data_IF_554265853607
#
_entry.id   IF_554265853607
#
_cell.length_a   1.000
_cell.length_b   1.000
_cell.length_c   1.000
_cell.angle_alpha   90.00
_cell.angle_beta   90.00
_cell.angle_gamma   90.00
#
_symmetry.space_group_name_H-M   'P 1'
#
loop_
_entity.id
_entity.type
_entity.pdbx_description
1 polymer ?
#
# COMPACT_ATOMS: atom_id res chain seq x y z
N UNK A 1 44.57 26.52 19.41
CA UNK A 1 45.56 26.55 19.66
C UNK A 1 46.52 25.35 19.77
N UNK A 2 47.33 24.92 19.11
CA UNK A 2 48.28 23.51 18.75
C UNK A 2 47.82 22.74 18.00
N UNK A 3 48.24 23.02 16.74
CA UNK A 3 48.35 22.03 15.56
C UNK A 3 49.61 20.85 16.37
N UNK A 4 49.39 19.38 15.81
CA UNK A 4 50.39 18.62 15.60
C UNK A 4 50.88 17.89 14.76
N UNK A 5 51.86 18.04 13.51
CA UNK A 5 52.39 17.66 12.82
C UNK A 5 52.67 16.30 13.11
N UNK A 6 52.63 15.22 12.59
CA UNK A 6 53.67 14.03 12.44
C UNK A 6 54.32 13.98 11.02
N UNK A 7 55.56 13.90 10.96
CA UNK A 7 56.62 14.13 9.70
C UNK A 7 57.00 12.39 9.86
N UNK A 8 56.75 11.83 8.00
CA UNK A 8 56.76 10.54 7.93
C UNK A 8 58.05 10.50 7.88
N UNK A 9 59.60 9.77 7.72
CA UNK A 9 60.48 9.48 7.37
C UNK A 9 60.40 8.77 6.27
N UNK A 10 61.09 8.37 4.83
CA UNK A 10 61.76 7.49 4.41
C UNK A 10 63.09 7.13 4.41
N UNK A 11 63.31 5.95 4.79
CA UNK A 11 64.16 4.92 4.66
C UNK A 11 64.09 3.88 3.56
N UNK A 12 65.44 4.08 2.94
CA UNK A 12 65.50 3.66 1.31
C UNK A 12 66.03 2.28 0.99
N UNK A 13 65.86 1.39 -0.13
CA UNK A 13 65.86 0.39 -0.64
C UNK A 13 66.93 -0.77 -0.05
N UNK A 14 66.78 -2.09 -0.55
CA UNK A 14 67.47 -2.54 -0.81
C UNK A 14 67.00 -4.12 -1.64
N UNK A 15 67.44 -4.19 -2.98
CA UNK A 15 66.65 -4.99 -3.85
C UNK A 15 67.17 -6.61 -3.59
N UNK A 16 66.34 -7.43 -3.73
CA UNK A 16 66.91 -8.75 -3.98
C UNK A 16 65.89 -9.13 -5.58
N UNK A 17 67.04 -10.40 -6.04
CA UNK A 17 67.09 -11.09 -7.45
C UNK A 17 65.50 -11.52 -7.85
N UNK A 18 65.35 -11.56 -9.11
CA UNK A 18 63.84 -12.24 -9.81
C UNK A 18 64.71 -13.85 -9.63
N UNK A 19 63.51 -14.08 -9.14
CA UNK A 19 63.79 -15.77 -9.46
C UNK A 19 61.79 -15.88 -9.72
N UNK A 20 61.63 -16.35 -11.79
CA UNK A 20 61.36 -16.84 -12.31
C UNK A 20 60.04 -17.86 -11.72
N UNK A 21 58.99 -17.58 -11.46
CA UNK A 21 57.58 -18.31 -11.21
C UNK A 21 57.00 -19.01 -12.51
N UNK A 22 56.95 -20.06 -13.04
CA UNK A 22 56.54 -20.58 -14.10
C UNK A 22 54.65 -20.72 -14.29
N UNK A 23 54.63 -19.70 -15.28
CA UNK A 23 53.04 -19.67 -15.50
C UNK A 23 52.27 -21.18 -16.06
N UNK A 24 50.90 -20.84 -14.90
CA UNK A 24 50.61 -21.96 -14.89
C UNK A 24 49.10 -21.57 -15.05
N UNK A 25 48.94 -21.32 -16.50
CA UNK A 25 47.76 -20.62 -16.75
C UNK A 25 46.60 -22.57 -17.03
N UNK A 26 46.08 -22.24 -15.73
CA UNK A 26 45.53 -23.36 -15.46
C UNK A 26 43.67 -22.77 -16.36
N UNK A 27 43.38 -23.03 -17.38
CA UNK A 27 42.67 -23.16 -18.16
C UNK A 27 41.08 -23.73 -17.47
N UNK A 28 40.36 -22.83 -16.35
CA UNK A 28 39.28 -22.98 -15.53
C UNK A 28 37.81 -23.08 -16.54
N UNK A 29 37.88 -24.80 -17.46
CA UNK A 29 36.59 -24.36 -18.24
C UNK A 29 35.76 -25.00 -16.42
N UNK A 30 35.30 -23.76 -15.84
CA UNK A 30 33.88 -24.43 -14.95
C UNK A 30 32.65 -24.28 -16.53
N UNK A 31 31.78 -25.24 -16.14
CA UNK A 31 30.47 -25.48 -16.58
C UNK A 31 29.65 -24.29 -15.69
N UNK A 32 29.25 -23.26 -16.63
CA UNK A 32 28.20 -22.63 -16.01
C UNK A 32 27.20 -23.55 -16.20
N UNK A 33 26.59 -23.90 -14.87
CA UNK A 33 25.83 -24.76 -14.76
C UNK A 33 24.75 -23.17 -14.17
N UNK A 34 23.85 -22.75 -15.81
CA UNK A 34 22.75 -21.81 -15.00
C UNK A 34 22.29 -22.42 -14.31
N UNK A 35 22.13 -22.13 -12.84
CA UNK A 35 20.83 -22.59 -11.62
C UNK A 35 19.56 -21.81 -12.52
N UNK A 36 19.19 -22.43 -13.03
CA UNK A 36 17.22 -23.14 -13.27
C UNK A 36 16.39 -22.58 -12.16
N UNK A 37 16.96 -21.03 -11.38
CA UNK A 37 15.99 -20.67 -10.54
C UNK A 37 14.61 -21.09 -10.84
N UNK A 38 14.00 -22.23 -10.40
CA UNK A 38 12.61 -22.42 -10.63
C UNK A 38 12.10 -21.32 -10.14
N UNK A 39 11.10 -20.98 -11.32
CA UNK A 39 10.09 -19.61 -11.58
C UNK A 39 8.90 -19.75 -10.32
N UNK A 40 9.45 -18.75 -9.17
CA UNK A 40 7.87 -18.49 -8.04
C UNK A 40 6.73 -18.95 -8.83
N UNK A 41 6.03 -19.42 -8.55
CA UNK A 41 4.66 -19.37 -9.32
C UNK A 41 3.79 -18.41 -8.55
N UNK A 42 3.00 -17.62 -9.27
CA UNK A 42 2.60 -16.00 -8.86
C UNK A 42 1.46 -16.71 -8.10
N UNK A 43 1.28 -15.98 -6.44
CA UNK A 43 0.38 -16.38 -5.58
C UNK A 43 -1.14 -15.71 -6.12
N UNK A 44 -2.07 -16.83 -6.17
CA UNK A 44 -3.27 -16.83 -6.01
C UNK A 44 -4.42 -17.40 -5.07
N UNK A 45 -5.12 -16.01 -4.87
CA UNK A 45 -5.85 -15.90 -3.89
C UNK A 45 -6.98 -17.21 -3.58
N UNK A 46 -6.79 -18.09 -3.14
CA UNK A 46 -7.80 -19.59 -3.16
C UNK A 46 -8.88 -19.55 -1.90
N UNK A 47 -9.82 -20.44 -1.91
CA UNK A 47 -10.40 -20.26 -0.81
C UNK A 47 -9.79 -20.49 0.59
N UNK A 48 -9.05 -21.47 0.60
CA UNK A 48 -8.55 -21.20 1.53
C UNK A 48 -7.95 -20.98 2.55
N UNK A 49 -6.94 -19.73 1.37
CA UNK A 49 -6.37 -18.19 1.63
C UNK A 49 -7.31 -17.14 2.29
N UNK A 50 -8.91 -17.22 1.86
CA UNK A 50 -9.82 -16.49 1.74
C UNK A 50 -9.97 -16.90 3.75
N UNK A 51 -10.73 -17.94 3.56
CA UNK A 51 -10.69 -18.46 4.81
C UNK A 51 -9.80 -17.87 5.70
N UNK A 52 -8.03 -17.81 5.99
CA UNK A 52 -7.40 -17.59 6.70
C UNK A 52 -7.29 -15.78 6.91
N UNK A 53 -7.41 -15.44 5.41
CA UNK A 53 -7.42 -13.90 6.03
C UNK A 53 -8.74 -13.20 6.20
N UNK A 54 -9.78 -13.78 6.52
CA UNK A 54 -11.23 -13.53 7.19
C UNK A 54 -11.36 -13.51 8.54
N UNK A 55 -10.17 -14.52 8.89
CA UNK A 55 -9.92 -14.56 10.44
C UNK A 55 -10.06 -12.94 10.63
N UNK A 56 -8.89 -12.21 10.00
CA UNK A 56 -8.59 -10.72 10.54
C UNK A 56 -9.72 -9.95 10.70
N UNK A 57 -10.57 -9.58 9.51
CA UNK A 57 -11.51 -8.48 9.91
C UNK A 57 -12.71 -9.19 10.64
N UNK A 58 -12.97 -10.26 10.84
CA UNK A 58 -13.84 -11.42 11.48
C UNK A 58 -13.92 -10.79 12.91
N UNK A 59 -12.31 -11.34 13.55
CA UNK A 59 -12.05 -10.42 14.94
C UNK A 59 -11.79 -8.94 14.85
N UNK A 60 -11.47 -8.24 14.36
CA UNK A 60 -11.06 -6.88 14.32
C UNK A 60 -12.30 -5.81 14.27
N UNK A 61 -13.29 -6.21 13.70
CA UNK A 61 -14.50 -4.94 13.05
C UNK A 61 -15.21 -4.60 14.09
N UNK A 62 -15.01 -5.28 15.08
CA UNK A 62 -16.10 -4.93 16.56
C UNK A 62 -15.21 -5.02 17.81
N UNK A 63 -13.76 -5.29 17.95
CA UNK A 63 -12.95 -4.89 18.66
C UNK A 63 -12.64 -3.36 19.10
N UNK A 64 -13.50 -2.91 20.17
CA UNK A 64 -13.07 -1.92 20.57
C UNK A 64 -11.80 -1.31 21.01
N UNK A 65 -11.23 -2.10 21.75
CA UNK A 65 -9.75 -1.95 22.30
C UNK A 65 -8.74 -3.00 22.11
N UNK A 66 -7.33 -2.81 22.17
CA UNK A 66 -6.84 -1.61 22.10
C UNK A 66 -7.14 -0.88 20.57
N UNK A 67 -7.50 0.49 20.89
CA UNK A 67 -7.64 2.07 20.35
C UNK A 67 -6.72 3.32 20.25
N UNK A 68 -6.34 3.22 19.02
CA UNK A 68 -5.34 4.57 18.85
C UNK A 68 -6.76 5.62 18.45
N UNK A 69 -7.26 6.88 19.19
CA UNK A 69 -7.95 7.73 18.87
C UNK A 69 -7.11 8.76 18.09
N UNK A 70 -7.13 9.39 16.64
CA UNK A 70 -6.78 10.24 16.06
C UNK A 70 -7.11 11.76 16.00
N UNK A 71 -8.08 12.08 16.88
CA UNK A 71 -8.96 13.19 16.50
C UNK A 71 -8.38 14.55 17.60
N UNK A 72 -8.18 15.59 17.17
CA UNK A 72 -8.51 16.89 18.19
C UNK A 72 -10.07 16.93 19.34
N UNK A 73 -9.64 17.20 20.43
CA UNK A 73 -10.35 17.33 21.40
C UNK A 73 -10.26 18.45 21.89
N UNK A 74 -11.20 19.52 21.62
CA UNK A 74 -11.76 20.85 21.72
C UNK A 74 -12.26 21.24 23.55
N UNK A 75 -12.99 20.01 24.05
CA UNK A 75 -13.33 20.02 25.17
C UNK A 75 -13.24 18.58 26.16
N UNK A 76 -14.12 18.53 27.29
CA UNK A 76 -13.86 17.08 28.18
C UNK A 76 -15.08 16.41 27.06
N UNK A 77 -15.68 17.10 26.66
CA UNK A 77 -17.21 16.51 26.01
C UNK A 77 -16.80 15.71 24.45
N UNK A 78 -15.59 15.82 24.25
CA UNK A 78 -14.68 15.30 22.81
C UNK A 78 -14.11 13.92 23.28
N UNK A 79 -14.09 13.71 24.48
CA UNK A 79 -13.65 12.12 25.02
C UNK A 79 -14.65 11.43 25.32
N UNK A 80 -15.00 10.88 23.99
CA UNK A 80 -15.76 9.57 23.76
C UNK A 80 -15.16 8.49 23.35
N UNK A 81 -15.96 7.17 24.07
CA UNK A 81 -15.82 5.71 23.18
C UNK A 81 -16.00 5.99 21.94
N UNK A 82 -14.58 5.11 21.38
CA UNK A 82 -14.60 4.53 20.29
C UNK A 82 -15.81 4.57 19.12
N UNK A 83 -16.56 3.63 19.90
CA UNK A 83 -17.69 3.49 19.61
C UNK A 83 -19.21 4.33 19.24
N UNK A 84 -18.82 5.26 20.25
CA UNK A 84 -19.72 6.50 20.77
C UNK A 84 -19.23 7.36 19.56
N UNK A 85 -18.27 7.43 18.66
CA UNK A 85 -17.60 8.74 18.29
C UNK A 85 -17.75 8.19 16.72
N UNK A 86 -17.43 6.62 16.30
CA UNK A 86 -17.19 6.26 14.84
C UNK A 86 -18.09 4.85 15.40
N UNK A 87 -19.56 5.09 14.97
CA UNK A 87 -20.53 3.37 15.37
C UNK A 87 -19.86 2.56 14.63
N UNK A 88 -19.74 2.65 13.24
CA UNK A 88 -19.20 1.93 11.97
C UNK A 88 -17.98 1.22 12.33
N UNK A 89 -16.78 2.66 12.37
CA UNK A 89 -15.58 2.24 12.21
C UNK A 89 -14.97 2.45 13.48
N UNK A 90 -15.29 1.99 14.39
CA UNK A 90 -14.43 1.50 15.82
C UNK A 90 -13.30 0.58 16.33
N UNK A 91 -13.85 -0.31 15.45
CA UNK A 91 -12.62 -1.30 15.51
C UNK A 91 -11.37 -1.21 14.89
N UNK A 92 -10.54 -2.77 15.05
CA UNK A 92 -9.24 -2.90 14.35
C UNK A 92 -8.33 -1.90 14.56
N UNK A 93 -8.21 -1.40 15.84
CA UNK A 93 -7.45 -0.37 16.37
C UNK A 93 -7.77 1.08 15.95
N UNK A 94 -7.90 1.29 14.83
CA UNK A 94 -8.05 2.68 14.59
C UNK A 94 -8.91 2.76 13.22
N UNK A 95 -9.47 4.02 12.92
CA UNK A 95 -10.60 4.32 11.77
C UNK A 95 -10.52 3.35 10.87
N UNK A 96 -9.13 4.18 10.21
CA UNK A 96 -8.81 3.83 8.42
C UNK A 96 -8.66 2.13 8.53
N UNK A 97 -8.23 1.45 10.08
CA UNK A 97 -8.11 0.23 9.58
C UNK A 97 -8.90 -0.72 9.70
N UNK A 98 -10.24 -0.13 10.32
CA UNK A 98 -11.80 -0.63 10.47
C UNK A 98 -12.02 -0.16 8.71
N UNK A 99 -11.88 0.59 8.52
CA UNK A 99 -12.74 0.94 6.94
C UNK A 99 -11.92 -0.07 5.96
N UNK A 100 -10.62 -0.35 6.18
CA UNK A 100 -9.80 -1.73 5.51
C UNK A 100 -10.41 -3.17 6.28
N UNK A 101 -10.67 -2.98 7.04
CA UNK A 101 -11.33 -4.51 7.76
C UNK A 101 -12.83 -4.66 7.01
N UNK A 102 -13.16 -3.53 6.76
CA UNK A 102 -15.24 -3.44 5.88
C UNK A 102 -14.72 -4.39 5.00
N UNK A 103 -13.69 -3.43 4.05
CA UNK A 103 -12.97 -3.93 2.60
C UNK A 103 -12.93 -4.85 2.33
N UNK A 104 -11.60 -5.43 3.20
CA UNK A 104 -11.36 -7.04 3.31
C UNK A 104 -12.49 -8.13 3.50
N UNK A 105 -13.46 -7.77 4.14
CA UNK A 105 -14.66 -8.57 4.62
C UNK A 105 -14.98 -9.08 3.16
N UNK A 106 -16.02 -7.09 2.59
CA UNK A 106 -16.78 -7.16 1.62
C UNK A 106 -16.37 -8.18 0.51
N UNK A 107 -14.73 -7.75 0.05
CA UNK A 107 -14.23 -8.39 -0.89
C UNK A 107 -13.92 -9.70 -0.71
N UNK A 108 -13.80 -10.88 0.27
CA UNK A 108 -13.94 -11.92 0.70
C UNK A 108 -15.34 -12.43 0.51
N UNK A 109 -16.56 -11.93 1.08
CA UNK A 109 -17.79 -12.66 0.84
C UNK A 109 -18.12 -12.77 -0.48
N UNK A 110 -17.72 -11.23 -1.37
CA UNK A 110 -17.83 -11.14 -3.01
C UNK A 110 -17.41 -12.13 -3.76
N UNK A 111 -16.38 -12.58 -3.31
CA UNK A 111 -15.45 -12.98 -4.30
C UNK A 111 -15.85 -15.06 -4.13
N UNK A 112 -15.73 -15.38 -2.53
CA UNK A 112 -16.14 -16.32 -2.20
C UNK A 112 -17.26 -16.88 -1.50
N UNK A 113 -18.50 -17.21 -2.19
CA UNK A 113 -19.77 -17.53 -2.02
C UNK A 113 -19.62 -18.69 -0.92
N UNK A 114 -18.50 -19.32 -0.76
CA UNK A 114 -18.30 -20.61 -0.10
C UNK A 114 -16.98 -20.44 0.81
N UNK A 115 -17.60 -18.84 1.85
CA UNK A 115 -16.28 -18.72 2.58
C UNK A 115 -17.21 -18.85 3.94
N UNK A 116 -15.98 -19.96 4.63
CA UNK A 116 -16.75 -20.73 6.05
C UNK A 116 -17.47 -19.59 6.78
N UNK A 117 -16.67 -18.27 7.00
CA UNK A 117 -17.72 -17.16 7.90
C UNK A 117 -18.05 -16.38 7.25
N UNK A 118 -18.65 -16.61 6.09
CA UNK A 118 -19.30 -15.69 5.09
C UNK A 118 -20.78 -14.73 5.75
N UNK A 119 -21.70 -15.40 6.57
CA UNK A 119 -22.62 -15.18 7.17
C UNK A 119 -22.26 -14.34 8.63
N UNK A 120 -21.13 -14.98 9.30
CA UNK A 120 -21.03 -13.80 10.06
C UNK A 120 -20.18 -12.50 10.12
N UNK A 121 -19.54 -12.40 8.91
CA UNK A 121 -18.80 -11.46 8.58
C UNK A 121 -19.93 -10.38 7.68
N UNK A 122 -20.99 -11.01 7.42
CA UNK A 122 -22.28 -10.06 6.60
C UNK A 122 -23.17 -9.78 7.53
N UNK A 123 -23.27 -10.32 9.06
CA UNK A 123 -24.33 -9.63 10.00
C UNK A 123 -23.26 -8.60 10.69
N UNK A 124 -21.89 -8.93 10.61
CA UNK A 124 -21.35 -8.00 11.53
C UNK A 124 -21.06 -6.45 10.81
N UNK A 125 -21.29 -6.81 9.66
CA UNK A 125 -21.35 -5.49 8.76
C UNK A 125 -22.55 -4.76 8.96
N UNK A 126 -24.19 -5.38 8.63
CA UNK A 126 -25.28 -4.84 8.32
C UNK A 126 -25.64 -4.51 9.88
N UNK A 127 -24.77 -4.76 11.02
CA UNK A 127 -25.11 -4.41 12.03
C UNK A 127 -24.70 -3.09 12.43
N UNK A 128 -23.65 -3.12 12.11
CA UNK A 128 -22.75 -1.92 12.08
C UNK A 128 -22.81 -0.50 11.04
N UNK A 129 -22.76 -1.16 10.11
CA UNK A 129 -23.06 -0.26 8.72
C UNK A 129 -24.52 0.22 8.60
N UNK A 130 -24.79 1.14 9.11
CA UNK A 130 -26.19 1.31 8.90
C UNK A 130 -26.73 3.11 8.84
N UNK A 131 -27.52 3.49 8.56
CA UNK A 131 -27.73 5.13 7.81
C UNK A 131 -27.77 6.05 8.54
N UNK A 132 -28.24 5.27 10.59
CA UNK A 132 -28.09 6.60 11.79
C UNK A 132 -26.48 5.98 11.76
N UNK A 133 -25.79 5.19 11.88
CA UNK A 133 -24.55 5.30 12.17
C UNK A 133 -23.47 6.08 11.56
N UNK A 134 -24.10 6.43 9.86
CA UNK A 134 -23.44 7.36 8.70
C UNK A 134 -23.81 8.33 8.95
N UNK A 135 -24.71 8.73 9.42
CA UNK A 135 -25.15 10.22 9.96
C UNK A 135 -24.09 10.80 10.96
N UNK A 136 -23.93 9.88 12.39
CA UNK A 136 -22.87 10.02 13.06
C UNK A 136 -21.49 10.15 12.71
N UNK A 137 -20.93 9.46 11.74
CA UNK A 137 -19.56 9.93 11.05
C UNK A 137 -19.78 11.07 10.09
N UNK A 138 -20.35 11.07 9.69
CA UNK A 138 -20.42 12.20 8.94
C UNK A 138 -20.72 13.47 9.78
N UNK A 139 -21.42 13.32 11.01
CA UNK A 139 -21.42 14.54 11.99
C UNK A 139 -20.14 14.99 12.59
N UNK A 140 -19.52 14.14 12.69
CA UNK A 140 -17.90 13.98 13.34
C UNK A 140 -16.98 14.72 12.52
N UNK A 141 -16.97 14.48 10.78
CA UNK A 141 -16.18 14.36 10.52
C UNK A 141 -16.75 15.96 9.77
N UNK A 142 -17.87 16.64 10.39
CA UNK A 142 -17.72 17.64 9.69
C UNK A 142 -17.65 18.94 11.24
N UNK A 143 -17.46 18.19 12.26
CA UNK A 143 -17.01 19.09 13.31
C UNK A 143 -15.62 20.02 12.69
N UNK A 144 -15.45 21.27 13.28
CA UNK A 144 -14.58 22.27 13.08
C UNK A 144 -12.89 21.78 13.00
N UNK A 145 -12.74 20.80 14.15
CA UNK A 145 -11.48 20.64 14.85
C UNK A 145 -11.02 18.87 13.80
N UNK A 146 -12.07 18.28 12.72
CA UNK A 146 -12.14 17.21 12.23
C UNK A 146 -11.59 17.39 11.12
N UNK A 147 -11.72 18.21 10.28
CA UNK A 147 -11.14 18.80 8.78
C UNK A 147 -9.98 17.94 8.05
N UNK A 148 -9.00 17.54 8.99
CA UNK A 148 -8.12 16.89 8.14
C UNK A 148 -7.83 15.27 9.02
N UNK A 149 -9.06 14.80 9.36
CA UNK A 149 -8.99 13.66 10.20
C UNK A 149 -8.64 12.35 8.97
N UNK A 150 -8.21 11.75 8.99
CA UNK A 150 -7.99 10.49 8.16
C UNK A 150 -7.36 11.05 7.02
N UNK A 151 -7.07 12.07 6.53
CA UNK A 151 -6.47 12.89 5.29
C UNK A 151 -5.12 12.39 5.10
N UNK A 152 -4.79 11.55 3.97
CA UNK A 152 -5.52 11.04 3.04
C UNK A 152 -6.07 9.69 2.70
N UNK A 153 -5.22 8.90 3.55
CA UNK A 153 -5.24 7.74 3.37
C UNK A 153 -6.48 6.50 4.04
N UNK A 154 -7.42 7.62 4.88
CA UNK A 154 -8.38 6.71 5.71
C UNK A 154 -9.52 7.07 4.44
N UNK A 155 -9.19 8.39 3.96
CA UNK A 155 -10.50 8.84 2.84
C UNK A 155 -9.99 7.45 1.69
N UNK A 156 -8.93 7.65 1.18
CA UNK A 156 -8.77 6.79 -0.05
C UNK A 156 -9.29 4.81 -0.14
N UNK A 157 -9.17 4.62 1.44
CA UNK A 157 -9.55 3.39 1.60
C UNK A 157 -11.51 3.02 1.62
N UNK A 158 -11.69 4.49 2.50
CA UNK A 158 -13.29 4.36 2.58
C UNK A 158 -13.51 5.19 0.92
N UNK A 159 -13.28 5.39 0.09
CA UNK A 159 -13.76 5.30 -1.68
C UNK A 159 -13.52 3.38 -2.15
N UNK A 160 -12.49 3.35 -1.56
CA UNK A 160 -12.11 1.64 -2.33
C UNK A 160 -13.71 1.01 -1.31
N UNK A 161 -13.80 1.04 -0.27
CA UNK A 161 -14.92 0.25 0.38
C UNK A 161 -16.19 0.35 -0.54
N UNK A 162 -16.20 1.53 -0.40
CA UNK A 162 -17.53 2.17 -1.80
C UNK A 162 -17.62 1.79 -3.09
N UNK A 163 -16.56 1.79 -3.59
CA UNK A 163 -15.82 1.23 -5.21
C UNK A 163 -16.57 -0.42 -4.79
N UNK A 164 -16.11 -1.10 -3.65
CA UNK A 164 -15.86 -2.76 -3.91
C UNK A 164 -18.16 -2.96 -3.46
N UNK A 165 -18.16 -2.43 -2.77
CA UNK A 165 -19.51 -2.36 -2.60
C UNK A 165 -20.60 -1.70 -3.78
N UNK A 166 -20.28 -1.15 -4.47
CA UNK A 166 -21.13 -0.80 -5.68
C UNK A 166 -21.06 -2.00 -6.87
N UNK A 167 -19.48 -2.22 -6.99
CA UNK A 167 -19.63 -3.21 -7.88
C UNK A 167 -19.96 -5.03 -7.42
N UNK A 168 -20.47 -5.23 -5.83
CA UNK A 168 -21.36 -6.19 -5.56
C UNK A 168 -22.49 -6.52 -5.91
N UNK A 169 -22.57 -7.31 -7.23
CA UNK A 169 -24.40 -7.33 -7.96
C UNK A 169 -24.78 -8.50 -6.88
N UNK A 170 -25.39 -7.88 -5.56
CA UNK A 170 -26.49 -8.76 -5.05
C UNK A 170 -27.44 -7.33 -3.71
N UNK A 171 -28.12 -8.07 -3.73
CA UNK A 171 -28.91 -7.07 -2.38
C UNK A 171 -28.58 -6.68 -1.46
N UNK A 172 -27.34 -7.29 -0.81
CA UNK A 172 -26.57 -7.13 -0.13
C UNK A 172 -25.51 -5.45 -0.21
N UNK A 173 -25.08 -5.90 -1.73
CA UNK A 173 -23.95 -4.82 -2.22
C UNK A 173 -24.54 -3.34 -2.62
N UNK A 174 -25.86 -3.77 -3.02
CA UNK A 174 -26.37 -2.27 -3.17
C UNK A 174 -27.20 -1.90 -2.26
N UNK A 175 -28.15 -2.51 -0.88
CA UNK A 175 -27.76 -2.12 0.14
C UNK A 175 -27.09 -1.01 0.82
N UNK A 176 -25.96 -1.57 1.35
CA UNK A 176 -25.03 -1.00 1.78
C UNK A 176 -24.06 -0.18 1.11
N UNK A 177 -24.26 -0.25 0.15
CA UNK A 177 -23.44 0.96 -1.20
C UNK A 177 -24.44 2.17 -0.71
N UNK A 178 -25.44 2.00 -0.76
CA UNK A 178 -26.66 3.21 -0.81
C UNK A 178 -26.66 3.81 0.89
N UNK A 179 -26.20 2.83 1.76
CA UNK A 179 -25.67 3.46 3.02
C UNK A 179 -24.71 4.17 3.18
N UNK A 180 -23.41 3.55 2.67
CA UNK A 180 -22.00 4.06 2.90
C UNK A 180 -22.38 5.82 1.77
N UNK A 181 -23.10 5.75 0.85
CA UNK A 181 -23.00 6.79 -0.52
C UNK A 181 -22.83 8.32 0.44
N UNK A 182 -23.79 8.27 0.97
CA UNK A 182 -22.96 10.32 1.72
C UNK A 182 -22.32 10.42 2.28
N UNK A 183 -21.41 9.44 3.23
CA UNK A 183 -20.08 9.40 3.53
C UNK A 183 -19.20 9.70 2.59
N UNK A 184 -18.86 8.70 1.84
CA UNK A 184 -18.27 8.84 0.33
C UNK A 184 -17.93 10.01 -0.51
N UNK A 185 -19.52 10.17 -0.62
CA UNK A 185 -19.79 11.62 -1.13
C UNK A 185 -18.98 12.99 -0.73
N UNK A 186 -19.32 12.98 0.69
CA UNK A 186 -18.58 13.66 1.35
C UNK A 186 -17.12 13.80 1.12
N UNK A 187 -16.36 12.45 1.51
CA UNK A 187 -15.35 11.98 1.16
C UNK A 187 -14.51 12.84 -0.48
N UNK A 188 -14.93 12.32 -1.12
CA UNK A 188 -14.81 12.97 -2.39
C UNK A 188 -14.76 14.54 -2.50
N UNK A 189 -15.92 15.54 -2.14
CA UNK A 189 -15.77 17.02 -2.29
C UNK A 189 -14.77 17.07 -1.23
N UNK A 190 -14.59 16.20 -0.26
CA UNK A 190 -13.25 17.09 0.61
C UNK A 190 -11.84 17.07 -0.06
N UNK A 191 -11.46 16.03 -1.15
CA UNK A 191 -10.66 15.60 -2.26
C UNK A 191 -10.65 16.60 -2.83
N UNK A 192 -11.51 17.29 -3.46
CA UNK A 192 -11.81 18.39 -4.57
C UNK A 192 -11.51 19.90 -3.89
N UNK A 193 -11.75 19.90 -2.56
CA UNK A 193 -11.39 21.14 -1.75
C UNK A 193 -9.85 21.44 -1.52
N UNK A 194 -9.07 20.03 -1.05
CA UNK A 194 -7.69 20.07 -0.31
C UNK A 194 -6.86 20.01 -1.48
N UNK A 195 -7.01 19.30 -2.57
CA UNK A 195 -5.68 19.01 -3.04
C UNK A 195 -5.35 20.30 -3.81
N UNK A 196 -6.14 21.41 -4.45
CA UNK A 196 -5.86 22.86 -5.16
C UNK A 196 -5.24 23.07 -4.01
N UNK A 197 -5.15 23.33 -3.11
CA UNK A 197 -5.05 23.85 -1.21
C UNK A 197 -3.00 23.17 -0.59
N UNK A 198 -3.22 22.23 -1.74
CA UNK A 198 -1.44 21.30 -1.40
C UNK A 198 -0.52 21.81 -2.48
N UNK A 199 0.14 22.67 -1.58
CA UNK A 199 1.39 23.34 -2.92
C UNK A 199 2.60 22.19 -2.98
N UNK A 200 2.73 20.99 -2.21
CA UNK A 200 3.67 20.08 -2.55
C UNK A 200 3.28 18.58 -2.30
N UNK A 201 3.71 18.06 -3.07
CA UNK A 201 3.19 16.53 -3.08
C UNK A 201 4.14 16.03 -1.97
N UNK A 202 3.47 15.13 -1.14
CA UNK A 202 4.11 14.75 0.48
C UNK A 202 4.57 13.19 -0.32
N UNK A 203 6.09 12.91 -0.15
CA UNK A 203 7.03 11.80 -0.75
C UNK A 203 6.94 10.82 0.49
N UNK A 204 6.07 10.23 0.77
CA UNK A 204 6.75 9.61 2.12
C UNK A 204 6.04 7.87 2.01
N UNK A 205 6.50 7.21 2.70
CA UNK A 205 6.12 5.64 2.68
C UNK A 205 5.16 5.05 3.86
N UNK A 206 4.33 6.16 4.33
CA UNK A 206 3.19 6.45 5.28
C UNK A 206 1.62 6.95 4.49
N UNK A 207 0.79 6.69 6.15
CA UNK A 207 -0.44 7.41 5.14
C UNK A 207 -0.55 8.84 5.01
N UNK A 208 0.37 9.20 5.01
CA UNK A 208 0.31 11.00 4.53
C UNK A 208 0.98 10.96 2.83
N UNK A 209 1.25 9.59 2.37
CA UNK A 209 1.90 9.74 0.74
C UNK A 209 0.46 10.26 -0.19
N UNK A 210 0.78 11.30 -1.06
CA UNK A 210 -0.41 11.96 -1.95
C UNK A 210 -0.17 10.94 -2.99
N UNK A 211 0.44 10.34 -3.37
CA UNK A 211 0.12 9.43 -4.76
C UNK A 211 -0.41 7.95 -4.60
N UNK A 212 -0.48 7.71 -3.27
CA UNK A 212 -1.90 6.48 -3.36
C UNK A 212 -2.83 7.22 -2.77
N UNK A 213 -3.25 8.50 -1.96
CA UNK A 213 -4.42 8.98 -1.52
C UNK A 213 -5.03 8.95 -3.18
N UNK A 214 -4.66 9.64 -3.97
CA UNK A 214 -4.74 9.66 -5.09
C UNK A 214 -5.41 8.76 -5.98
N UNK A 215 -4.47 7.72 -5.90
CA UNK A 215 -4.48 6.50 -6.72
C UNK A 215 -6.15 5.97 -6.82
N UNK A 216 -6.38 5.43 -5.04
CA UNK A 216 -7.25 4.80 -4.79
C UNK A 216 -8.51 5.72 -5.42
N UNK A 217 -8.36 7.02 -4.84
CA UNK A 217 -9.17 8.36 -4.98
C UNK A 217 -10.16 8.24 -6.63
N UNK A 218 -8.87 8.17 -7.57
CA UNK A 218 -9.22 8.36 -9.11
C UNK A 218 -9.88 7.00 -9.38
N UNK A 219 -9.40 5.84 -9.06
CA UNK A 219 -10.30 4.69 -9.53
C UNK A 219 -11.60 4.48 -9.24
N UNK A 220 -11.86 5.03 -7.79
CA UNK A 220 -13.28 5.48 -7.49
C UNK A 220 -13.72 6.70 -8.39
N UNK A 221 -13.36 7.89 -8.55
CA UNK A 221 -13.99 9.05 -9.65
C UNK A 221 -14.00 8.12 -10.90
N UNK A 222 -13.37 7.41 -11.37
CA UNK A 222 -14.13 6.61 -12.88
C UNK A 222 -14.72 5.76 -12.44
N UNK A 223 -15.44 4.78 -11.69
CA UNK A 223 -16.42 3.96 -11.39
C UNK A 223 -17.21 5.01 -11.21
N UNK A 224 -17.50 5.84 -10.54
CA UNK A 224 -18.44 6.59 -9.97
C UNK A 224 -19.09 7.84 -10.75
N UNK A 225 -18.32 7.81 -11.81
CA UNK A 225 -18.32 8.86 -12.90
C UNK A 225 -18.51 9.90 -12.70
N UNK A 226 -17.30 10.27 -11.47
CA UNK A 226 -17.33 11.78 -10.88
C UNK A 226 -16.53 12.21 -11.43
N UNK A 227 -16.85 13.08 -11.94
CA UNK A 227 -15.85 14.38 -12.93
C UNK A 227 -15.49 15.51 -12.44
N UNK A 228 -16.12 15.84 -11.13
CA UNK A 228 -15.21 17.07 -10.38
C UNK A 228 -13.77 16.07 -9.64
N UNK A 229 -14.25 15.39 -9.06
CA UNK A 229 -12.68 14.42 -8.51
C UNK A 229 -11.61 14.11 -9.52
N UNK A 230 -12.39 12.87 -10.33
CA UNK A 230 -10.93 12.83 -11.69
C UNK A 230 -10.42 14.32 -12.01
N UNK A 231 -11.16 15.00 -12.53
CA UNK A 231 -10.08 16.23 -12.87
C UNK A 231 -9.59 16.94 -12.55
N UNK A 232 -9.35 17.00 -10.72
CA UNK A 232 -8.83 17.66 -10.01
C UNK A 232 -7.69 16.53 -9.61
N UNK A 233 -7.55 15.39 -9.66
CA UNK A 233 -6.47 14.35 -9.51
C UNK A 233 -5.99 13.99 -10.61
N UNK A 234 -6.18 14.43 -11.79
CA UNK A 234 -5.18 14.87 -12.96
C UNK A 234 -4.55 15.65 -12.99
N UNK A 235 -5.45 16.72 -12.73
CA UNK A 235 -4.63 17.98 -13.19
C UNK A 235 -3.23 18.31 -11.63
N UNK A 236 -3.74 17.93 -10.24
CA UNK A 236 -2.68 17.65 -9.47
C UNK A 236 -1.38 16.64 -9.50
N UNK A 237 -2.21 15.46 -10.02
CA UNK A 237 -0.93 14.43 -10.27
C UNK A 237 0.08 15.00 -11.16
N UNK A 238 -0.44 15.42 -12.37
CA UNK A 238 0.47 16.00 -13.56
C UNK A 238 1.18 17.49 -12.77
N UNK A 239 0.72 18.06 -12.54
CA UNK A 239 1.62 19.13 -11.58
C UNK A 239 2.48 18.83 -10.99
N UNK A 240 2.36 17.56 -10.20
CA UNK A 240 2.75 17.09 -9.11
C UNK A 240 4.14 16.05 -9.45
N UNK A 241 3.77 15.69 -10.18
CA UNK A 241 4.94 14.25 -10.55
C UNK A 241 5.26 13.93 -12.34
N UNK A 242 4.80 15.01 -12.57
CA UNK A 242 5.23 14.90 -14.91
C UNK A 242 6.68 15.23 -14.70
N UNK A 243 7.22 16.01 -13.61
CA UNK A 243 8.60 16.64 -14.19
C UNK A 243 9.52 15.78 -12.86
N UNK A 244 8.97 14.56 -12.56
CA UNK A 244 10.14 13.95 -11.45
C UNK A 244 10.97 13.07 -12.21
N UNK A 245 11.99 12.76 -12.09
CA UNK A 245 13.01 12.06 -12.20
C UNK A 245 13.89 11.29 -11.41
N UNK A 246 14.37 10.24 -12.06
CA UNK A 246 15.80 9.77 -11.12
C UNK A 246 15.21 9.39 -9.32
N UNK A 247 13.75 8.91 -9.33
CA UNK A 247 13.50 8.95 -8.14
C UNK A 247 14.83 7.91 -7.41
N UNK A 248 15.12 8.26 -6.00
CA UNK A 248 15.81 7.89 -5.18
C UNK A 248 15.46 5.83 -5.09
N UNK A 249 14.65 5.30 -5.59
CA UNK A 249 14.22 3.85 -4.86
C UNK A 249 15.13 3.13 -3.93
N UNK A 250 16.52 3.17 -4.63
CA UNK A 250 17.65 2.66 -3.20
C UNK A 250 17.70 3.20 -2.19
N UNK A 251 17.11 4.12 -1.85
CA UNK A 251 16.85 4.53 -0.17
C UNK A 251 15.55 4.24 0.35
N UNK A 252 14.84 3.42 -0.49
CA UNK A 252 13.27 2.57 0.25
C UNK A 252 14.09 1.11 0.84
N UNK A 253 13.65 0.38 1.54
CA UNK A 253 12.45 1.29 3.13
C UNK A 253 13.43 2.21 4.02
N UNK A 254 12.65 3.36 4.19
CA UNK A 254 13.04 4.32 5.43
C UNK A 254 12.59 3.67 6.43
N UNK A 255 12.73 3.65 7.87
CA UNK A 255 12.47 3.09 9.17
C UNK A 255 11.60 1.85 8.56
N UNK A 256 9.98 2.11 8.73
CA UNK A 256 8.67 1.72 9.01
C UNK A 256 7.79 2.15 7.50
N UNK A 257 8.20 2.29 6.65
CA UNK A 257 7.46 2.21 5.18
C UNK A 257 6.67 1.02 5.04
N UNK A 258 5.37 1.45 4.73
CA UNK A 258 4.77 0.49 4.15
C UNK A 258 4.48 0.73 2.33
N UNK A 259 4.35 1.68 2.29
CA UNK A 259 4.17 2.21 0.89
C UNK A 259 5.64 2.55 0.40
N UNK A 260 5.94 2.34 -0.91
CA UNK A 260 6.66 3.07 -1.54
C UNK A 260 6.79 4.04 -2.27
N UNK A 261 7.32 5.40 -1.85
CA UNK A 261 7.02 6.48 -2.29
C UNK A 261 6.95 6.58 -3.84
N UNK A 262 8.32 5.90 -4.82
CA UNK A 262 8.59 6.23 -5.38
C UNK A 262 7.51 4.95 -6.96
N UNK A 263 7.10 3.65 -5.77
CA UNK A 263 5.81 2.89 -6.88
C UNK A 263 4.42 3.57 -6.69
N UNK A 264 4.26 4.89 -5.47
CA UNK A 264 2.82 5.02 -5.75
C UNK A 264 2.62 6.08 -6.81
N UNK A 265 4.17 6.94 -6.79
CA UNK A 265 4.23 8.00 -8.10
C UNK A 265 3.79 6.92 -9.08
N UNK A 266 4.43 5.70 -9.53
CA UNK A 266 4.00 5.13 -10.86
C UNK A 266 2.61 4.56 -10.86
N UNK A 267 2.34 4.44 -9.89
CA UNK A 267 0.97 3.91 -9.05
C UNK A 267 -0.38 4.74 -10.19
N UNK A 268 -0.33 5.77 -9.71
CA UNK A 268 -0.70 7.11 -9.86
C UNK A 268 -0.67 7.22 -11.52
N UNK A 269 0.88 7.89 -12.05
CA UNK A 269 0.95 8.19 -13.44
C UNK A 269 0.67 7.23 -14.06
N UNK A 270 0.66 5.78 -14.14
CA UNK A 270 -0.08 4.86 -14.92
C UNK A 270 -1.33 4.81 -15.23
N UNK A 271 -2.02 5.54 -14.32
CA UNK A 271 -3.89 5.22 -14.57
C UNK A 271 -4.14 6.75 -15.18
N UNK A 272 -3.22 8.03 -15.00
CA UNK A 272 -3.40 9.12 -16.02
C UNK A 272 -3.03 9.15 -17.36
N UNK A 273 -1.76 9.14 -17.04
CA UNK A 273 -0.93 8.99 -18.56
C UNK A 273 -1.47 8.49 -19.91
N UNK A 274 -1.62 8.86 -20.45
CA UNK A 274 -1.88 8.28 -21.99
C UNK A 274 -0.99 7.38 -22.29
N UNK A 275 -0.55 6.16 -22.53
CA UNK A 275 0.47 5.28 -22.65
C UNK A 275 1.74 5.18 -23.26
N UNK A 276 1.94 6.28 -24.36
CA UNK A 276 3.13 6.92 -24.87
C UNK A 276 3.86 7.74 -24.00
N UNK A 277 2.74 8.73 -23.21
CA UNK A 277 3.87 9.62 -22.33
C UNK A 277 4.08 8.72 -21.49
N UNK A 278 3.37 8.05 -20.62
CA UNK A 278 3.61 6.99 -19.50
C UNK A 278 5.45 5.92 -19.67
N UNK A 279 4.99 5.81 -20.83
CA UNK A 279 6.65 5.28 -21.15
C UNK A 279 7.48 5.91 -21.48
N UNK A 280 7.76 7.56 -21.83
CA UNK A 280 8.52 8.24 -21.73
C UNK A 280 8.91 9.00 -20.37
N UNK A 281 8.14 9.14 -19.50
CA UNK A 281 7.84 9.43 -18.03
C UNK A 281 8.53 8.56 -17.19
N UNK A 282 8.11 7.27 -17.21
CA UNK A 282 9.00 6.04 -16.27
C UNK A 282 10.32 6.15 -17.00
N UNK A 283 10.70 6.09 -18.16
CA UNK A 283 12.29 6.19 -18.23
C UNK A 283 13.27 6.97 -17.66
N UNK A 284 12.62 8.19 -17.62
CA UNK A 284 13.13 9.03 -16.84
C UNK A 284 13.32 9.42 -15.11
N UNK A 285 11.85 8.70 -14.84
CA UNK A 285 11.45 8.64 -13.31
C UNK A 285 12.24 7.48 -12.78
N UNK A 286 12.27 5.76 -13.33
CA UNK A 286 12.63 5.09 -12.75
C UNK A 286 13.54 4.63 -14.40
N UNK A 287 14.93 5.20 -14.37
CA UNK A 287 15.97 4.39 -15.59
C UNK A 287 15.63 2.92 -15.45
N UNK A 288 15.72 2.27 -14.30
CA UNK A 288 16.09 0.76 -14.01
C UNK A 288 15.44 0.04 -14.48
N UNK A 289 13.69 0.11 -14.71
CA UNK A 289 12.93 -0.29 -15.15
C UNK A 289 13.00 -1.11 -16.78
N UNK A 290 13.21 -0.16 -17.51
CA UNK A 290 13.42 -0.49 -18.92
C UNK A 290 15.07 -1.72 -18.86
N UNK A 291 15.28 -1.86 -18.40
CA UNK A 291 16.87 -2.45 -18.62
C UNK A 291 16.33 -3.48 -17.95
N UNK A 292 15.66 -4.39 -17.21
CA UNK A 292 15.19 -5.27 -16.48
C UNK A 292 16.18 -4.93 -15.31
N UNK A 293 16.66 -4.20 -14.79
CA UNK A 293 17.83 -4.38 -13.66
C UNK A 293 17.02 -2.88 -12.32
N UNK A 294 15.46 -3.87 -12.51
CA UNK A 294 15.09 -2.91 -11.17
C UNK A 294 15.56 -4.19 -10.11
N UNK A 295 16.12 -3.75 -9.01
CA UNK A 295 16.15 -4.58 -8.06
C UNK A 295 15.87 -4.34 -6.83
N UNK A 296 15.18 -4.88 -5.92
CA UNK A 296 14.67 -4.19 -4.87
C UNK A 296 14.65 -5.35 -3.74
N UNK A 297 15.38 -5.03 -2.19
CA UNK A 297 15.81 -5.87 -1.35
C UNK A 297 14.37 -5.78 -0.44
N UNK A 298 13.68 -7.19 -0.63
CA UNK A 298 12.82 -7.64 -0.25
C UNK A 298 12.39 -7.29 1.85
N UNK A 299 11.57 -6.57 1.72
CA UNK A 299 11.81 -5.79 3.29
C UNK A 299 11.69 -6.92 4.56
N UNK A 300 12.55 -6.89 5.55
CA UNK A 300 12.67 -7.39 6.83
C UNK A 300 12.61 -6.98 7.68
N UNK A 301 11.50 -7.96 8.36
CA UNK A 301 10.69 -7.00 9.56
C UNK A 301 12.10 -7.62 11.01
N UNK A 302 12.67 -7.24 11.93
CA UNK A 302 13.66 -7.24 12.61
C UNK A 302 12.62 -7.54 13.99
N UNK A 303 11.89 -6.69 14.23
CA UNK A 303 10.88 -7.57 15.86
C UNK A 303 9.47 -7.14 15.31
N UNK A 304 8.76 -8.33 15.54
CA UNK A 304 7.22 -8.71 15.19
C UNK A 304 6.45 -8.04 16.35
N UNK A 305 6.76 -7.70 17.44
CA UNK A 305 6.50 -7.87 18.43
C UNK A 305 6.01 -6.06 18.35
N UNK A 306 6.91 -5.33 18.01
CA UNK A 306 6.71 -3.54 17.01
C UNK A 306 5.82 -3.78 16.16
N UNK A 307 4.96 -2.98 16.73
CA UNK A 307 3.57 -2.91 15.63
C UNK A 307 3.83 -2.07 14.58
N UNK A 308 5.01 -1.14 14.88
CA UNK A 308 5.93 -0.16 13.95
C UNK A 308 6.84 -0.96 12.94
N UNK A 309 7.53 -1.77 13.23
CA UNK A 309 8.38 -2.59 12.35
C UNK A 309 7.89 -3.35 11.48
N UNK A 310 6.64 -4.00 12.12
CA UNK A 310 5.60 -4.55 11.26
C UNK A 310 5.40 -4.01 9.60
N UNK A 311 4.75 -2.87 9.36
CA UNK A 311 5.02 -2.19 8.53
C UNK A 311 5.92 -2.46 7.15
N UNK A 312 6.74 -3.06 7.43
CA UNK A 312 7.72 -3.68 6.40
C UNK A 312 7.41 -4.70 5.80
N UNK A 313 6.11 -5.24 6.20
CA UNK A 313 5.32 -6.21 5.69
C UNK A 313 4.20 -5.74 4.60
N UNK A 314 4.34 -4.60 5.16
CA UNK A 314 2.82 -4.17 4.39
C UNK A 314 3.65 -2.77 3.00
N UNK A 315 4.78 -2.85 3.71
CA UNK A 315 5.96 -2.38 1.71
C UNK A 315 6.10 -3.28 1.11
N UNK A 316 6.40 -4.56 1.39
CA UNK A 316 6.04 -6.16 0.72
C UNK A 316 4.79 -6.17 -0.18
N UNK A 317 3.88 -5.92 0.16
CA UNK A 317 3.14 -6.28 -0.84
C UNK A 317 2.50 -4.88 -1.16
N UNK A 318 2.13 -3.90 -0.78
CA UNK A 318 2.19 -2.70 -1.34
C UNK A 318 3.21 -2.80 -2.76
N UNK A 319 4.26 -2.83 -2.74
CA UNK A 319 5.10 -2.77 -3.95
C UNK A 319 4.68 -4.06 -4.92
N UNK A 320 4.47 -5.12 -4.31
CA UNK A 320 3.50 -6.02 -4.88
C UNK A 320 2.71 -6.00 -5.87
N UNK A 321 1.48 -4.81 -5.24
CA UNK A 321 0.14 -4.64 -6.14
C UNK A 321 0.87 -3.81 -6.98
N UNK A 322 1.45 -2.42 -7.46
CA UNK A 322 2.06 -1.49 -8.04
C UNK A 322 2.67 -2.31 -9.20
N UNK A 323 3.53 -3.21 -8.79
CA UNK A 323 4.27 -4.00 -9.82
C UNK A 323 3.56 -5.11 -10.92
N UNK A 324 1.95 -5.48 -10.35
CA UNK A 324 1.15 -6.85 -10.57
C UNK A 324 0.58 -5.71 -11.48
N UNK A 325 0.07 -4.77 -10.79
CA UNK A 325 -1.02 -3.51 -11.68
C UNK A 325 0.15 -3.13 -13.20
N UNK A 326 1.08 -2.43 -13.16
CA UNK A 326 2.06 -2.46 -13.65
C UNK A 326 2.10 -3.57 -15.13
N UNK A 327 2.68 -4.36 -14.92
CA UNK A 327 2.54 -5.51 -16.03
C UNK A 327 1.10 -6.34 -16.40
N UNK A 328 -0.17 -5.80 -15.66
CA UNK A 328 -1.16 -6.53 -16.03
C UNK A 328 -1.83 -5.31 -17.07
N UNK A 329 -1.27 -4.08 -16.99
CA UNK A 329 -1.75 -2.60 -17.84
C UNK A 329 -0.48 -2.88 -19.16
N UNK A 330 0.69 -3.12 -19.17
CA UNK A 330 1.73 -3.06 -20.23
C UNK A 330 2.78 -4.68 -19.77
N UNK A 331 2.00 -5.03 -20.71
CA UNK A 331 3.09 -6.13 -21.25
C UNK A 331 4.29 -6.38 -20.91
N UNK A 332 5.42 -5.68 -21.41
CA UNK A 332 6.61 -5.21 -21.55
C UNK A 332 7.41 -5.34 -20.21
N UNK A 333 6.50 -4.84 -18.96
CA UNK A 333 6.94 -5.28 -17.77
C UNK A 333 6.53 -6.42 -17.01
N UNK A 334 6.32 -7.41 -17.97
CA UNK A 334 5.62 -8.65 -17.34
C UNK A 334 7.24 -9.50 -16.21
N UNK A 335 8.24 -8.61 -16.38
CA UNK A 335 9.04 -9.32 -15.73
C UNK A 335 9.54 -8.91 -14.36
N UNK A 336 8.71 -7.91 -14.14
CA UNK A 336 8.69 -7.19 -12.81
C UNK A 336 7.85 -7.99 -11.92
N UNK A 337 6.77 -9.41 -12.47
CA UNK A 337 6.15 -10.02 -11.89
C UNK A 337 7.17 -10.84 -10.78
N UNK A 338 8.16 -10.97 -11.41
CA UNK A 338 9.57 -11.92 -10.51
C UNK A 338 9.36 -11.33 -9.31
N UNK A 339 9.85 -10.04 -9.03
CA UNK A 339 9.96 -8.97 -7.93
C UNK A 339 8.79 -9.45 -6.86
N UNK A 340 7.78 -8.97 -7.91
CA UNK A 340 6.65 -8.94 -7.23
C UNK A 340 6.24 -10.39 -5.96
N UNK A 341 6.10 -11.45 -6.86
CA UNK A 341 5.78 -12.92 -6.55
C UNK A 341 7.20 -13.42 -5.08
N UNK A 342 8.22 -12.56 -5.09
CA UNK A 342 9.19 -12.65 -4.21
C UNK A 342 8.60 -12.38 -2.83
N UNK A 343 8.17 -10.94 -3.00
CA UNK A 343 7.89 -9.82 -1.97
C UNK A 343 6.83 -10.31 -1.72
N UNK A 344 5.75 -10.50 -1.97
CA UNK A 344 4.30 -11.41 -1.51
C UNK A 344 4.73 -12.63 -1.20
N UNK A 345 5.34 -13.33 -1.92
CA UNK A 345 5.39 -15.09 -1.51
C UNK A 345 6.20 -14.56 0.15
N UNK A 346 7.35 -13.96 0.33
CA UNK A 346 8.20 -13.70 1.55
C UNK A 346 7.09 -13.14 3.06
N UNK A 347 6.17 -12.73 2.06
CA UNK A 347 5.27 -12.13 3.91
C UNK A 347 4.09 -12.56 4.01
N UNK A 348 2.85 -13.55 3.39
CA UNK A 348 1.74 -14.53 3.12
C UNK A 348 2.09 -15.01 4.20
N UNK A 349 3.25 -16.02 4.87
CA UNK A 349 3.28 -16.82 5.79
C UNK A 349 3.31 -16.07 7.23
N UNK A 350 3.62 -15.19 7.03
CA UNK A 350 3.22 -13.82 8.70
C UNK A 350 1.98 -13.42 9.33
N UNK A 351 1.33 -13.17 8.21
CA UNK A 351 0.00 -12.42 8.21
C UNK A 351 -1.03 -12.76 9.17
N UNK A 352 -0.87 -13.49 9.80
CA UNK A 352 -2.45 -14.75 10.46
C UNK A 352 -1.39 -14.93 11.83
N UNK A 353 -0.01 -14.91 11.97
CA UNK A 353 0.75 -14.83 13.39
C UNK A 353 1.49 -13.72 13.97
N UNK A 354 1.04 -12.39 13.74
CA UNK A 354 1.47 -11.55 14.60
C UNK A 354 0.64 -10.66 15.61
N UNK A 355 1.17 -10.02 16.52
CA UNK A 355 0.53 -9.40 17.33
C UNK A 355 -0.57 -8.73 16.54
N UNK A 356 -2.07 -8.56 17.24
CA UNK A 356 -3.07 -7.80 16.53
C UNK A 356 -2.80 -6.28 16.59
N UNK A 357 -1.59 -5.89 17.18
CA UNK A 357 -1.32 -4.13 16.94
C UNK A 357 -1.16 -3.84 15.17
N UNK A 358 -0.03 -4.95 15.16
CA UNK A 358 0.49 -4.93 13.71
C UNK A 358 0.09 -5.32 12.58
N UNK A 359 -0.71 -6.57 12.76
CA UNK A 359 -1.21 -7.54 12.09
C UNK A 359 -2.39 -7.61 11.17
N UNK A 360 -3.28 -6.58 12.12
CA UNK A 360 -4.88 -6.51 11.85
C UNK A 360 -5.32 -5.82 10.42
N UNK A 361 -4.60 -5.23 9.68
CA UNK A 361 -4.06 -4.56 8.46
C UNK A 361 -3.97 -5.32 7.74
N UNK A 362 -2.53 -5.87 7.94
CA UNK A 362 -1.75 -6.53 6.63
C UNK A 362 -2.65 -7.42 5.07
N UNK A 363 -4.06 -8.06 6.02
CA UNK A 363 -4.46 -9.05 5.70
C UNK A 363 -5.26 -8.04 4.30
N UNK A 364 -5.68 -6.29 4.75
CA UNK A 364 -6.02 -5.91 3.11
C UNK A 364 -5.02 -5.09 1.68
N UNK A 365 -4.12 -5.34 2.25
CA UNK A 365 -2.89 -5.10 1.72
C UNK A 365 -2.66 -6.43 0.98
N UNK A 366 -2.72 -7.82 1.17
CA UNK A 366 -2.34 -8.93 0.74
C UNK A 366 -3.79 -9.24 0.53
N UNK A 367 -4.85 -9.52 0.15
CA UNK A 367 -5.80 -9.29 -0.70
C UNK A 367 -5.96 -8.49 -1.74
N UNK A 368 -5.27 -7.08 -1.92
CA UNK A 368 -5.38 -5.91 -2.58
C UNK A 368 -4.36 -6.74 -3.66
N UNK A 369 -3.28 -6.91 -2.89
CA UNK A 369 -1.84 -7.30 -4.15
C UNK A 369 -2.39 -9.00 -4.59
N UNK A 370 -2.93 -9.89 -4.05
CA UNK A 370 -3.46 -10.86 -4.96
C UNK A 370 -4.45 -10.52 -5.66
N UNK A 371 -5.39 -9.32 -5.66
CA UNK A 371 -6.60 -9.39 -6.79
C UNK A 371 -5.58 -8.58 -8.31
N UNK A 372 -4.44 -8.28 -7.86
CA UNK A 372 -3.79 -6.96 -8.96
C UNK A 372 -2.95 -8.25 -9.26
N UNK A 373 -2.90 -9.14 -8.78
CA UNK A 373 -1.70 -10.70 -9.32
C UNK A 373 -2.49 -11.35 -10.58
N UNK A 374 -4.22 -11.60 -10.14
CA UNK A 374 -4.61 -12.15 -10.74
C UNK A 374 -5.07 -11.64 -12.43
N UNK A 375 -5.05 -10.17 -12.28
CA UNK A 375 -4.97 -9.86 -13.27
C UNK A 375 -3.31 -10.12 -14.30
N UNK A 376 -2.72 -10.11 -13.96
CA UNK A 376 -1.29 -10.38 -14.76
C UNK A 376 -1.55 -11.36 -15.47
N UNK A 377 -1.17 -11.06 -17.29
CA UNK A 377 -1.33 -12.56 -18.29
C UNK A 377 -0.87 -13.69 -18.16
#
# INVERSE_FOLDING_TARGET
MKYYYYALLFLGSTGCKDLGVPDLSIEENTPQNEVIKDKIPTPQLNLQQANNLAQLPLHCIETEYPNKIGHVTAGPEDQKRPRVQHPVFYGCFDWHSAVHGYWSAVTLIKNFPELEKREELLQKIQRNLTSENIKVEIAYLNTKDNKTFERTYGWAWLLKLQQELDSWESEYGKELSQILQPLSDMVADRYVEYLPKLNYAIRVGEHSNTAFGMAFAYDYAVHAQNQALKLVIEERAIEFYLRDADCPISWEPSGYDFLSPCLEEVDIMRRILPAADFHNWIKEFLPHIENGKLEMEIGKVSDRSDGKLVHIDGLNLSRSWVLYGLAAQYPEYNNLTEIADAHITNTLPNLVADDYAGGHWLGSFAIYALQNAKNVP
#
